data_IF_973497370019
#
_entry.id   IF_973497370019
#
_cell.length_a   1.000
_cell.length_b   1.000
_cell.length_c   1.000
_cell.angle_alpha   90.00
_cell.angle_beta   90.00
_cell.angle_gamma   90.00
#
_symmetry.space_group_name_H-M   'P 1'
#
loop_
_entity.id
_entity.type
_entity.pdbx_description
1 polymer ?
#
# COMPACT_ATOMS: atom_id res chain seq x y z
N UNK A 1 8.12 4.41 24.90
CA UNK A 1 8.31 3.33 23.69
C UNK A 1 8.67 3.80 22.23
N UNK A 2 9.54 2.95 21.69
CA UNK A 2 10.00 3.15 20.59
C UNK A 2 9.82 2.20 19.63
N UNK A 3 10.15 2.50 18.19
CA UNK A 3 9.86 1.59 17.20
C UNK A 3 11.15 0.67 17.10
N UNK A 4 11.38 -0.70 16.85
CA UNK A 4 12.09 -1.54 16.50
C UNK A 4 13.44 -0.64 16.22
N UNK A 5 13.55 -0.91 14.68
CA UNK A 5 14.83 -0.16 13.95
C UNK A 5 14.45 1.23 14.18
N UNK A 6 13.25 1.99 14.29
CA UNK A 6 13.33 3.16 14.36
C UNK A 6 13.35 3.52 12.51
N UNK A 7 12.91 2.61 11.32
CA UNK A 7 12.88 3.14 9.84
C UNK A 7 11.75 3.69 9.63
N UNK A 8 11.52 4.74 9.34
CA UNK A 8 10.35 5.07 8.80
C UNK A 8 10.51 5.76 7.41
N UNK A 9 9.70 4.78 6.01
CA UNK A 9 9.70 5.12 4.99
C UNK A 9 8.21 6.04 4.67
N UNK A 10 7.35 5.46 4.01
CA UNK A 10 6.31 6.12 3.35
C UNK A 10 5.36 6.61 4.53
N UNK A 11 4.51 7.85 4.62
CA UNK A 11 3.76 8.03 6.14
C UNK A 11 2.71 8.88 4.99
N UNK A 12 1.73 8.72 5.15
CA UNK A 12 -0.14 9.15 5.19
C UNK A 12 -0.83 9.41 6.47
N UNK A 13 -1.81 10.23 6.06
CA UNK A 13 -2.89 10.76 6.96
C UNK A 13 -3.95 10.40 6.37
N UNK A 14 -4.71 9.35 7.47
CA UNK A 14 -6.31 9.40 7.35
C UNK A 14 -7.02 10.60 7.70
N UNK A 15 -8.08 10.24 7.17
CA UNK A 15 -9.31 11.25 7.30
C UNK A 15 -9.37 11.57 8.96
N UNK A 16 -9.17 10.62 9.65
CA UNK A 16 -9.51 10.97 10.97
C UNK A 16 -8.42 11.23 11.88
N UNK A 17 -7.46 11.54 11.32
CA UNK A 17 -6.34 12.36 11.59
C UNK A 17 -5.11 11.54 12.44
N UNK A 18 -4.71 9.73 11.75
CA UNK A 18 -4.17 8.97 12.24
C UNK A 18 -3.04 9.76 11.61
N UNK A 19 -2.20 8.90 11.70
CA UNK A 19 -0.61 9.22 10.80
C UNK A 19 -0.15 7.41 10.35
N UNK A 20 -0.46 7.08 9.98
CA UNK A 20 0.29 6.03 8.93
C UNK A 20 1.55 6.02 8.37
N UNK A 21 2.55 4.92 8.58
CA UNK A 21 3.76 5.01 8.09
C UNK A 21 4.32 3.49 7.74
N UNK A 22 4.98 3.39 6.98
CA UNK A 22 6.27 2.30 6.69
C UNK A 22 7.30 1.82 7.60
N UNK A 23 7.38 0.60 8.14
CA UNK A 23 8.80 0.26 8.52
C UNK A 23 9.21 -0.88 7.94
N UNK A 24 10.74 -1.36 8.34
CA UNK A 24 10.71 -2.21 7.79
C UNK A 24 10.12 -3.54 7.62
N UNK A 25 9.28 -4.25 8.39
CA UNK A 25 8.52 -5.31 9.01
C UNK A 25 6.95 -5.27 8.45
N UNK A 26 6.93 -3.96 8.43
CA UNK A 26 5.23 -4.15 8.33
C UNK A 26 5.23 -2.39 8.06
N UNK A 27 3.64 -2.04 8.32
CA UNK A 27 3.53 -0.56 9.10
C UNK A 27 2.70 -0.28 10.10
N UNK A 28 2.55 1.19 10.36
CA UNK A 28 2.17 1.69 11.64
C UNK A 28 1.31 2.40 11.63
N UNK A 29 0.06 2.36 12.43
CA UNK A 29 -0.88 3.60 12.72
C UNK A 29 -0.62 4.29 13.99
N UNK A 30 -0.44 5.57 13.79
CA UNK A 30 -0.16 6.46 15.20
C UNK A 30 -1.40 7.37 15.29
N UNK A 31 -2.28 7.25 16.30
CA UNK A 31 -3.40 7.80 16.94
C UNK A 31 -3.57 9.19 17.68
N UNK A 32 -2.12 9.29 17.87
CA UNK A 32 -2.02 10.63 19.16
C UNK A 32 -1.40 9.96 20.17
N UNK A 33 -2.04 8.67 20.44
CA UNK A 33 -2.02 8.18 21.96
C UNK A 33 -0.49 6.81 21.89
N UNK A 34 -1.25 6.02 21.01
CA UNK A 34 -0.86 4.40 20.74
C UNK A 34 -0.22 4.34 19.76
N UNK A 35 0.83 3.35 19.48
CA UNK A 35 1.06 2.80 17.99
C UNK A 35 0.30 1.18 17.31
N UNK A 36 -0.05 1.20 16.10
CA UNK A 36 -0.86 -0.56 15.92
C UNK A 36 -0.09 -0.54 14.82
N UNK A 37 0.83 -1.78 15.01
CA UNK A 37 1.57 -2.42 13.90
C UNK A 37 0.73 -3.86 13.13
N UNK A 38 1.13 -3.68 11.86
CA UNK A 38 0.69 -4.64 11.01
C UNK A 38 1.70 -5.09 10.27
N UNK A 39 2.06 -6.36 10.43
CA UNK A 39 3.07 -6.91 9.54
C UNK A 39 2.60 -8.02 8.98
N UNK A 40 3.21 -8.81 8.29
CA UNK A 40 2.67 -10.13 7.43
C UNK A 40 1.93 -10.83 7.98
N UNK A 41 2.39 -11.30 9.67
CA UNK A 41 1.32 -12.18 10.32
C UNK A 41 -0.17 -11.63 10.01
N UNK A 42 -0.11 -10.28 9.73
CA UNK A 42 -1.82 -9.93 9.87
C UNK A 42 -2.28 -10.04 8.27
N UNK A 43 -1.26 -10.27 6.99
CA UNK A 43 -1.47 -10.68 6.14
C UNK A 43 -1.14 -9.41 4.84
N UNK A 44 -0.10 -8.19 5.34
CA UNK A 44 0.53 -8.18 4.52
C UNK A 44 1.55 -9.15 3.64
N UNK A 45 1.69 -8.60 2.07
CA UNK A 45 2.60 -9.64 1.64
C UNK A 45 3.90 -9.11 1.92
N UNK A 46 4.59 -9.54 1.23
CA UNK A 46 6.75 -8.81 0.92
C UNK A 46 7.35 -8.48 2.14
N UNK A 47 8.11 -8.00 1.63
CA UNK A 47 9.12 -7.81 3.41
C UNK A 47 10.24 -5.96 2.92
N UNK A 48 10.29 -5.71 3.53
CA UNK A 48 10.89 -4.58 3.09
C UNK A 48 9.73 -3.52 2.65
N UNK A 49 8.80 -2.73 3.52
CA UNK A 49 7.81 -1.89 3.48
C UNK A 49 8.18 -0.56 2.81
N UNK A 50 8.25 0.14 2.31
CA UNK A 50 8.38 1.66 1.94
C UNK A 50 7.54 2.52 1.14
N UNK A 51 6.40 2.45 1.08
CA UNK A 51 5.55 2.97 0.08
C UNK A 51 3.84 3.01 0.92
N UNK A 52 3.44 4.03 0.87
CA UNK A 52 2.03 3.92 1.80
C UNK A 52 0.77 5.13 0.46
N UNK A 53 -0.27 4.92 0.77
CA UNK A 53 -1.02 5.66 0.16
C UNK A 53 -2.20 5.29 0.34
N UNK A 54 -3.32 6.58 0.90
CA UNK A 54 -4.65 6.18 1.33
C UNK A 54 -5.12 6.99 0.51
N UNK A 55 -6.66 5.85 -0.01
CA UNK A 55 -7.25 6.18 -1.46
C UNK A 55 -8.56 7.41 -0.32
N UNK A 56 -9.26 8.18 -1.22
CA UNK A 56 -10.21 8.72 -0.54
C UNK A 56 -11.61 8.23 -0.07
N UNK A 57 -11.91 7.01 -0.19
CA UNK A 57 -12.63 6.39 0.97
C UNK A 57 -11.82 5.53 2.20
N UNK A 58 -10.34 5.83 2.33
CA UNK A 58 -9.99 4.54 3.40
C UNK A 58 -9.25 3.39 3.30
N UNK A 59 -9.49 3.08 1.67
CA UNK A 59 -8.53 1.40 1.93
C UNK A 59 -6.93 2.20 1.54
N UNK A 60 -6.02 1.22 2.23
CA UNK A 60 -4.38 1.39 1.89
C UNK A 60 -4.06 0.99 1.21
N UNK A 61 -2.84 1.80 0.35
CA UNK A 61 -2.22 0.65 -0.66
C UNK A 61 -0.59 0.67 -0.05
N UNK A 62 0.03 -0.58 0.07
CA UNK A 62 1.16 -0.64 0.78
C UNK A 62 2.27 -1.20 0.07
N UNK A 63 3.53 -0.51 -0.43
CA UNK A 63 4.76 -1.37 -1.24
C UNK A 63 5.71 -1.83 -0.69
N UNK A 64 6.06 -3.13 -1.20
CA UNK A 64 7.18 -3.80 -0.31
C UNK A 64 7.96 -4.39 -1.49
N UNK A 65 8.82 -4.95 -1.25
CA UNK A 65 9.48 -5.59 -2.12
C UNK A 65 8.91 -6.70 -2.40
N UNK A 66 8.82 -6.93 -4.24
CA UNK A 66 8.01 -8.19 -4.76
C UNK A 66 6.57 -8.42 -4.57
N UNK A 67 5.40 -7.21 -3.73
CA UNK A 67 4.29 -6.82 -3.97
C UNK A 67 3.69 -5.78 -3.59
N UNK A 68 2.51 -5.61 -3.79
CA UNK A 68 1.56 -4.55 -3.02
C UNK A 68 0.94 -4.89 -2.23
N UNK A 69 0.50 -4.21 -1.47
CA UNK A 69 -0.72 -4.89 -0.89
C UNK A 69 -2.32 -3.61 -0.40
N UNK A 70 -3.37 -4.46 -1.03
CA UNK A 70 -4.19 -3.25 -0.65
C UNK A 70 -5.18 -3.73 0.82
N UNK A 71 -5.12 -2.73 1.81
CA UNK A 71 -5.95 -2.93 3.09
C UNK A 71 -6.92 -2.33 3.56
N UNK A 72 -7.95 -2.86 4.24
CA UNK A 72 -9.19 -2.40 4.31
C UNK A 72 -9.00 -2.25 5.75
N UNK A 73 -8.75 -0.73 6.27
CA UNK A 73 -8.86 -0.91 8.12
C UNK A 73 -10.25 -0.90 8.43
N UNK A 74 -11.43 -1.10 7.42
CA UNK A 74 -12.68 -1.06 8.51
C UNK A 74 -13.27 -2.48 8.50
N UNK A 75 -12.03 -3.47 8.01
CA UNK A 75 -12.44 -4.80 8.53
C UNK A 75 -12.01 -5.39 9.57
N UNK A 76 -12.70 -5.53 10.57
CA UNK A 76 -11.46 -6.26 11.90
C UNK A 76 -10.92 -7.36 12.03
N UNK A 77 -9.60 -7.32 12.54
CA UNK A 77 -8.67 -8.77 11.82
C UNK A 77 -9.26 -9.51 13.33
N UNK A 78 -8.77 -10.76 13.56
CA UNK A 78 -7.75 -11.34 12.18
C UNK A 78 -9.41 -11.56 11.25
N UNK A 79 -9.21 -11.36 9.72
CA UNK A 79 -10.07 -11.44 8.74
C UNK A 79 -8.96 -11.10 7.42
N UNK A 80 -8.80 -12.51 6.74
CA UNK A 80 -8.40 -12.42 5.31
C UNK A 80 -8.49 -11.50 4.31
N UNK A 81 -9.57 -10.78 4.70
CA UNK A 81 -10.39 -10.50 3.51
C UNK A 81 -10.27 -8.61 3.67
N UNK A 82 -9.57 -8.87 4.80
CA UNK A 82 -8.97 -7.19 4.44
C UNK A 82 -7.94 -6.60 3.79
N UNK A 83 -6.72 -8.19 3.41
CA UNK A 83 -5.56 -8.13 2.71
C UNK A 83 -5.83 -8.79 1.77
N UNK A 84 -5.34 -7.95 0.27
CA UNK A 84 -5.21 -8.31 -1.02
C UNK A 84 -3.69 -8.21 -1.24
N UNK A 85 -2.86 -8.91 -1.32
CA UNK A 85 -1.98 -9.13 -1.86
C UNK A 85 -1.42 -9.37 -3.53
N UNK A 86 -0.79 -8.28 -4.13
CA UNK A 86 -0.54 -8.41 -5.50
C UNK A 86 0.86 -8.04 -6.37
N UNK A 87 0.69 -9.36 -6.45
CA UNK A 87 2.66 -9.23 -7.49
C UNK A 87 2.74 -9.80 -8.87
N UNK A 88 3.58 -10.13 -9.33
CA UNK A 88 4.08 -9.68 -10.81
C UNK A 88 3.18 -10.76 -11.60
N UNK A 89 2.60 -11.71 -11.00
CA UNK A 89 1.33 -12.24 -11.51
C UNK A 89 0.32 -11.25 -11.91
N UNK A 90 0.30 -10.70 -11.25
CA UNK A 90 -0.93 -9.77 -11.45
C UNK A 90 -0.72 -8.75 -11.98
N UNK A 91 0.72 -8.36 -12.61
CA UNK A 91 0.57 -7.56 -13.33
C UNK A 91 1.67 -6.51 -12.81
N UNK A 92 1.42 -6.18 -11.78
CA UNK A 92 2.71 -5.37 -11.05
C UNK A 92 4.01 -5.55 -10.58
N UNK A 93 4.94 -4.87 -11.74
CA UNK A 93 6.44 -5.60 -11.09
C UNK A 93 7.02 -4.57 -9.44
N UNK A 94 8.08 -5.07 -9.25
CA UNK A 94 8.91 -4.45 -8.57
C UNK A 94 9.20 -2.94 -9.02
N UNK A 95 9.39 -2.34 -9.08
CA UNK A 95 9.82 -1.39 -7.43
C UNK A 95 8.71 -0.39 -7.39
N UNK A 96 7.54 0.11 -7.17
CA UNK A 96 6.49 0.99 -7.01
C UNK A 96 7.40 2.36 -6.41
N UNK A 97 7.48 3.36 -6.68
CA UNK A 97 8.21 4.14 -6.09
C UNK A 97 6.89 5.73 -5.82
N UNK A 98 6.13 5.34 -7.23
CA UNK A 98 4.90 6.24 -6.27
C UNK A 98 3.52 5.82 -6.90
N UNK A 99 2.88 6.13 -5.80
CA UNK A 99 1.17 6.00 -5.96
C UNK A 99 0.43 7.31 -5.78
N UNK A 100 -0.70 7.11 -6.85
CA UNK A 100 -1.61 8.52 -7.03
C UNK A 100 -3.11 7.75 -7.34
N UNK A 101 -3.85 8.53 -6.36
CA UNK A 101 -5.43 8.42 -6.95
C UNK A 101 -6.18 9.24 -7.66
N UNK A 102 -5.89 9.27 -9.16
CA UNK A 102 -6.74 10.64 -9.87
C UNK A 102 -8.44 11.30 -9.28
N UNK A 103 -8.85 12.18 -10.21
CA UNK A 103 -9.93 12.27 -9.75
C UNK A 103 -11.35 12.06 -10.39
N UNK A 104 -10.92 10.73 -10.94
CA UNK A 104 -12.10 10.03 -11.46
C UNK A 104 -11.77 8.43 -9.99
N UNK A 105 -11.22 8.88 -9.50
CA UNK A 105 -10.56 7.61 -8.20
C UNK A 105 -10.04 6.43 -8.78
N UNK A 106 -9.20 6.73 -10.16
CA UNK A 106 -8.38 5.68 -10.49
C UNK A 106 -7.05 5.73 -9.56
N UNK A 107 -6.53 4.72 -9.06
CA UNK A 107 -5.46 3.95 -8.86
C UNK A 107 -4.17 3.82 -9.82
N UNK A 108 -3.14 4.47 -9.92
CA UNK A 108 -1.63 4.67 -10.73
C UNK A 108 -0.46 4.56 -9.82
N UNK A 109 -0.01 3.62 -10.63
CA UNK A 109 1.80 3.40 -9.94
C UNK A 109 2.61 3.55 -11.40
N UNK A 110 3.68 4.18 -10.48
CA UNK A 110 4.72 4.73 -10.71
C UNK A 110 6.12 3.72 -10.44
N UNK A 111 6.35 2.71 -11.76
CA UNK A 111 7.24 1.44 -11.18
C UNK A 111 8.80 2.56 -11.92
N UNK A 112 9.86 1.27 -11.81
CA UNK A 112 11.05 1.56 -11.93
C UNK A 112 10.91 1.01 -14.01
N UNK A 113 9.76 0.44 -14.06
CA UNK A 113 9.84 -0.11 -15.95
C UNK A 113 8.61 0.69 -16.24
N UNK A 114 7.75 1.92 -15.27
CA UNK A 114 6.78 2.54 -16.18
C UNK A 114 5.85 2.41 -15.38
N UNK A 115 4.31 3.39 -16.34
CA UNK A 115 3.43 3.84 -15.72
C UNK A 115 2.54 2.65 -15.70
N UNK A 116 1.68 2.42 -14.48
CA UNK A 116 0.71 1.29 -14.58
C UNK A 116 -0.72 1.79 -13.65
N UNK A 117 -1.69 0.77 -13.68
CA UNK A 117 -3.05 1.33 -13.90
C UNK A 117 -3.61 0.24 -13.72
N UNK A 118 -4.69 0.32 -12.39
CA UNK A 118 -5.47 -1.11 -11.15
C UNK A 118 -6.71 -0.71 -11.87
N UNK A 119 -7.17 -1.94 -12.71
CA UNK A 119 -8.82 -1.85 -13.08
C UNK A 119 -9.75 -2.19 -11.74
N UNK A 120 -9.29 -2.86 -11.07
CA UNK A 120 -10.07 -3.34 -10.11
C UNK A 120 -9.69 -4.87 -9.42
N UNK A 121 -9.29 -5.21 -10.28
CA UNK A 121 -8.82 -6.96 -10.26
C UNK A 121 -7.56 -7.02 -10.43
N UNK A 122 -6.59 -6.08 -11.37
CA UNK A 122 -5.12 -6.75 -11.81
C UNK A 122 -4.65 -5.28 -12.31
N UNK A 123 -3.52 -5.34 -12.27
CA UNK A 123 -2.40 -4.18 -12.67
C UNK A 123 -2.24 -4.49 -14.51
N UNK A 124 -1.94 -3.38 -15.18
CA UNK A 124 -1.53 -3.55 -16.41
C UNK A 124 -0.90 -2.26 -16.77
N UNK A 125 0.30 -2.37 -17.52
CA UNK A 125 1.39 -0.99 -17.75
C UNK A 125 0.55 0.02 -19.26
N UNK A 126 0.75 1.34 -19.02
CA UNK A 126 0.29 1.99 -19.58
C UNK A 126 1.37 2.10 -20.87
N UNK A 127 0.62 1.91 -22.17
CA UNK A 127 1.72 1.84 -23.05
C UNK A 127 0.91 3.33 -24.12
N UNK A 128 2.05 3.71 -25.17
CA UNK A 128 1.98 4.66 -26.01
C UNK A 128 0.49 3.96 -26.80
N UNK A 129 0.64 2.85 -27.28
CA UNK A 129 -0.55 2.28 -28.27
C UNK A 129 -1.71 1.82 -27.05
N UNK A 130 -1.28 1.77 -25.89
CA UNK A 130 -2.68 1.32 -24.85
C UNK A 130 -2.52 -0.10 -24.24
N UNK A 131 -3.24 -0.31 -23.15
CA UNK A 131 -4.29 -0.05 -23.21
C UNK A 131 -5.11 1.14 -22.63
N UNK A 132 -5.50 1.98 -22.08
CA UNK A 132 -6.31 3.44 -21.47
C UNK A 132 -7.33 3.89 -21.97
#
# INVERSE_FOLDING_TARGET
>A
IGLGNNFAGGIAEDKAGNIWFTMKNGICKYDGKKLTEYTPKDGLGGTEFWGIYIEQYGIIWVTARGSTTRFDPSIPLPNPNAFTVFTVEDGINCCVQSMYQDRSNNMWWGTGQGLYRFDGKRFYQVKKTGPW
#
